data_IF_870845425889
#
_entry.id   IF_870845425889
#
_cell.length_a   1.000
_cell.length_b   1.000
_cell.length_c   1.000
_cell.angle_alpha   90.00
_cell.angle_beta   90.00
_cell.angle_gamma   90.00
#
_symmetry.space_group_name_H-M   'P 1'
#
loop_
_entity.id
_entity.type
_entity.pdbx_description
1 polymer ?
#
# COMPACT_ATOMS: atom_id res chain seq x y z
N UNK A 1 17.86 6.46 -3.88
CA UNK A 1 16.61 5.75 -4.63
C UNK A 1 15.89 6.62 -4.16
N UNK A 2 14.72 6.87 -4.69
CA UNK A 2 13.39 7.18 -4.55
C UNK A 2 12.30 6.71 -3.97
N UNK A 3 11.97 6.98 -2.56
CA UNK A 3 11.18 5.92 -1.84
C UNK A 3 9.90 6.35 -2.28
N UNK A 4 9.28 5.66 -2.75
CA UNK A 4 7.69 6.58 -3.10
C UNK A 4 6.71 7.35 -2.16
N UNK A 5 6.57 6.15 -0.68
CA UNK A 5 5.81 6.96 0.20
C UNK A 5 6.17 8.52 0.36
N UNK A 6 8.30 8.78 0.36
CA UNK A 6 8.62 9.83 0.58
C UNK A 6 7.68 10.98 -0.77
N UNK A 7 7.79 10.77 -1.71
CA UNK A 7 7.41 11.08 -3.13
C UNK A 7 5.17 11.81 -2.87
N UNK A 8 4.95 10.59 -2.07
CA UNK A 8 3.58 10.95 -1.72
C UNK A 8 3.36 11.96 -0.16
N UNK A 9 4.42 12.18 0.49
CA UNK A 9 4.19 13.19 1.47
C UNK A 9 4.26 14.58 0.22
N UNK A 10 5.15 14.32 -0.39
CA UNK A 10 5.33 15.40 -1.25
C UNK A 10 4.51 15.94 -2.42
N UNK A 11 3.47 15.01 -1.84
CA UNK A 11 2.11 15.62 -3.16
C UNK A 11 1.20 16.53 -2.27
N UNK A 12 1.10 16.86 -0.84
CA UNK A 12 0.33 17.58 -0.45
C UNK A 12 0.35 18.99 -0.61
N UNK A 13 1.62 19.38 -1.39
CA UNK A 13 2.06 20.76 -1.58
C UNK A 13 0.73 21.25 -2.99
N UNK A 14 0.27 19.71 -3.55
CA UNK A 14 -0.71 19.91 -4.57
C UNK A 14 -2.59 19.93 -3.87
N UNK A 15 -2.63 19.88 -3.04
CA UNK A 15 -3.48 20.55 -1.76
C UNK A 15 -3.92 18.81 -1.13
N UNK A 16 -4.01 19.30 0.32
CA UNK A 16 -4.69 18.26 1.54
C UNK A 16 -5.53 17.51 1.06
N UNK A 17 -6.99 18.24 0.55
CA UNK A 17 -8.71 17.53 0.08
C UNK A 17 -8.26 16.97 -0.77
N UNK A 18 -7.57 17.04 -2.01
CA UNK A 18 -7.52 16.94 -3.39
C UNK A 18 -7.27 15.49 -3.60
N UNK A 19 -8.66 14.59 -4.47
CA UNK A 19 -9.19 13.19 -4.38
C UNK A 19 -7.90 13.28 -5.41
N UNK A 20 -7.49 11.73 -5.36
CA UNK A 20 -5.89 11.31 -5.65
C UNK A 20 -6.39 9.95 -6.14
N UNK A 21 -7.17 8.88 -5.82
CA UNK A 21 -7.86 7.91 -6.38
C UNK A 21 -8.95 7.75 -6.38
N UNK A 22 -9.56 6.84 -7.01
CA UNK A 22 -10.99 6.17 -6.51
C UNK A 22 -10.71 4.81 -7.72
N UNK A 23 -11.71 4.18 -7.13
CA UNK A 23 -12.05 2.87 -7.41
C UNK A 23 -13.03 2.70 -8.57
N UNK A 24 -13.70 1.39 -8.60
CA UNK A 24 -14.66 0.67 -9.06
C UNK A 24 -15.97 0.74 -8.19
N UNK A 25 -16.06 0.33 -7.19
CA UNK A 25 -16.91 0.44 -5.82
C UNK A 25 -17.13 1.81 -5.33
N UNK A 26 -16.75 3.31 -6.00
CA UNK A 26 -17.04 4.56 -5.60
C UNK A 26 -16.28 5.26 -4.31
N UNK A 27 -15.08 4.57 -3.94
CA UNK A 27 -14.31 4.93 -2.91
C UNK A 27 -13.61 5.44 -3.71
N UNK A 28 -13.42 7.10 -3.18
CA UNK A 28 -12.23 7.61 -2.97
C UNK A 28 -11.54 8.28 -1.90
N UNK A 29 -10.40 8.42 -2.59
CA UNK A 29 -9.54 9.22 -1.10
C UNK A 29 -8.66 10.00 -1.48
N UNK A 30 -8.43 11.33 -0.43
CA UNK A 30 -7.96 12.29 -0.30
C UNK A 30 -6.05 12.32 -0.61
N UNK A 31 -5.11 12.94 -0.47
CA UNK A 31 -3.90 12.93 -0.37
C UNK A 31 -3.76 12.97 0.48
N UNK A 32 -4.31 13.94 1.69
CA UNK A 32 -4.12 13.80 3.27
C UNK A 32 -4.76 12.50 3.81
N UNK A 33 -5.75 11.85 3.27
CA UNK A 33 -6.61 10.60 3.82
C UNK A 33 -5.44 9.08 3.19
N UNK A 34 -4.79 9.02 2.19
CA UNK A 34 -4.09 8.77 2.07
C UNK A 34 -2.67 8.61 3.12
N UNK A 35 -1.99 9.65 3.10
CA UNK A 35 -0.92 9.68 3.31
C UNK A 35 -1.13 9.27 5.18
N UNK A 36 -2.29 9.54 5.86
CA UNK A 36 -2.46 9.25 7.10
C UNK A 36 -2.98 8.27 7.42
N UNK A 37 -3.92 7.43 6.30
CA UNK A 37 -4.33 6.04 6.30
C UNK A 37 -3.32 4.79 6.24
N UNK A 38 -2.51 5.37 5.32
CA UNK A 38 -1.17 4.59 5.31
C UNK A 38 -0.12 4.48 6.30
N UNK A 39 0.01 5.46 7.22
CA UNK A 39 0.63 5.78 8.38
C UNK A 39 -0.32 4.52 9.52
N UNK A 40 -1.49 5.26 9.79
CA UNK A 40 -2.18 3.66 10.80
C UNK A 40 -2.32 2.85 10.22
N UNK A 41 -2.68 2.67 9.23
CA UNK A 41 -2.34 0.83 9.09
C UNK A 41 -0.47 0.06 8.97
N UNK A 42 0.53 1.09 8.36
CA UNK A 42 2.33 0.71 9.12
C UNK A 42 1.89 0.27 10.32
N UNK A 43 1.73 1.47 11.40
CA UNK A 43 1.60 1.21 12.72
C UNK A 43 0.62 -0.03 12.97
N UNK A 44 -0.39 -0.31 12.73
CA UNK A 44 -0.90 -1.33 13.04
C UNK A 44 -0.25 -2.98 12.50
N UNK A 45 0.47 -2.69 11.47
CA UNK A 45 1.30 -3.91 10.94
C UNK A 45 2.97 -4.29 11.36
N UNK A 46 3.39 -3.06 12.31
CA UNK A 46 4.76 -2.63 12.59
C UNK A 46 4.80 -4.28 13.49
N UNK A 47 4.58 -4.76 14.24
CA UNK A 47 4.76 -5.94 14.86
C UNK A 47 4.82 -7.24 14.29
N UNK A 48 4.11 -7.16 13.48
CA UNK A 48 3.73 -8.52 12.52
C UNK A 48 4.81 -8.37 11.60
N UNK A 49 5.12 -7.11 11.12
CA UNK A 49 5.83 -6.99 9.65
C UNK A 49 7.00 -7.07 10.34
N UNK A 50 7.42 -6.45 11.33
CA UNK A 50 9.28 -6.36 12.19
C UNK A 50 9.13 -7.78 12.49
N UNK A 51 8.71 -8.39 12.94
CA UNK A 51 9.35 -10.31 12.88
C UNK A 51 8.87 -11.21 11.65
N UNK A 52 9.08 -10.62 10.44
CA UNK A 52 9.13 -10.93 9.20
C UNK A 52 10.69 -10.45 9.13
N UNK A 53 11.46 -11.58 8.76
CA UNK A 53 13.57 -11.26 8.20
C UNK A 53 13.17 -10.39 7.06
N UNK A 54 11.83 -11.22 5.99
CA UNK A 54 12.21 -10.50 4.84
C UNK A 54 11.83 -8.73 4.92
N UNK A 55 12.47 -8.38 3.73
CA UNK A 55 12.21 -7.33 3.34
C UNK A 55 11.01 -7.01 1.69
N UNK A 56 10.82 -8.12 1.70
CA UNK A 56 9.86 -7.71 0.58
C UNK A 56 8.15 -9.03 1.24
N UNK A 57 7.57 -8.20 0.67
CA UNK A 57 5.81 -8.53 1.66
C UNK A 57 4.69 -8.69 0.48
N UNK A 58 4.38 -9.71 0.04
CA UNK A 58 3.54 -10.29 -0.68
C UNK A 58 2.01 -9.27 -0.37
N UNK A 59 1.74 -8.70 -1.42
CA UNK A 59 0.42 -7.86 -1.54
C UNK A 59 -0.24 -8.26 -2.81
N UNK A 60 -1.44 -9.39 -1.99
CA UNK A 60 -2.58 -9.84 -2.39
C UNK A 60 -3.78 -9.45 -2.06
N UNK A 61 -4.17 -7.91 -3.12
CA UNK A 61 -5.59 -7.52 -3.08
C UNK A 61 -5.93 -6.90 -4.12
N UNK A 62 -7.35 -6.58 -3.94
CA UNK A 62 -7.92 -6.48 -5.74
C UNK A 62 -7.28 -5.30 -5.88
N UNK A 63 -7.89 -4.33 -6.95
CA UNK A 63 -7.43 -3.48 -7.22
C UNK A 63 -8.96 -2.25 -6.98
N UNK A 64 -8.29 -1.88 -5.54
CA UNK A 64 -9.33 -0.99 -4.30
C UNK A 64 -8.30 0.01 -3.85
N UNK A 65 -8.78 1.33 -3.95
CA UNK A 65 -8.51 2.46 -2.99
C UNK A 65 -7.76 1.68 -1.51
N UNK A 66 -8.22 1.09 -0.96
CA UNK A 66 -7.41 0.03 0.45
C UNK A 66 -6.06 -0.57 -0.12
N UNK A 67 -6.18 -1.12 -1.30
CA UNK A 67 -4.59 -1.72 -2.12
C UNK A 67 -3.98 -0.80 -2.11
N UNK A 68 -4.11 0.83 -2.56
CA UNK A 68 -3.08 1.74 -2.51
C UNK A 68 -2.74 1.99 -1.03
N UNK A 69 -3.67 2.27 -0.02
CA UNK A 69 -3.39 2.41 1.25
C UNK A 69 -2.26 1.69 1.67
N UNK A 70 -2.98 -0.17 1.78
CA UNK A 70 -1.53 -0.99 2.10
C UNK A 70 -0.39 -1.01 1.31
N UNK A 71 -0.58 -0.88 -0.13
CA UNK A 71 0.75 -0.46 -0.73
C UNK A 71 2.11 0.77 0.12
N UNK A 72 1.32 1.57 0.27
CA UNK A 72 1.82 3.06 0.66
C UNK A 72 2.19 2.48 2.43
N UNK A 73 1.88 1.80 3.20
CA UNK A 73 1.96 1.43 4.41
C UNK A 73 3.13 0.61 4.32
N UNK A 74 3.29 -0.65 3.91
CA UNK A 74 4.18 -1.34 3.58
C UNK A 74 5.58 -0.42 3.09
N UNK A 75 5.61 0.29 2.42
CA UNK A 75 6.72 1.19 2.32
C UNK A 75 6.88 2.52 3.61
N UNK A 76 6.02 2.83 3.82
CA UNK A 76 5.92 3.38 5.03
C UNK A 76 6.73 2.65 6.20
N UNK A 77 6.54 0.81 6.19
CA UNK A 77 7.36 0.42 7.32
C UNK A 77 9.06 0.51 6.54
N UNK A 78 9.04 0.95 5.50
CA UNK A 78 10.59 0.39 4.52
C UNK A 78 11.19 -1.04 4.20
N UNK A 79 9.65 -1.48 3.77
CA UNK A 79 9.67 -2.80 3.58
C UNK A 79 9.18 -2.66 1.62
N UNK A 80 9.25 -3.53 1.12
CA UNK A 80 8.98 -4.01 -0.53
C UNK A 80 7.89 -4.65 -0.46
N UNK A 81 6.72 -3.97 -1.24
CA UNK A 81 5.38 -4.30 -1.80
C UNK A 81 5.73 -5.20 -2.63
N UNK A 82 5.55 -6.51 -2.76
CA UNK A 82 5.30 -7.55 -4.08
C UNK A 82 4.11 -8.09 -4.60
N UNK A 83 3.46 -6.95 -5.20
CA UNK A 83 1.93 -7.17 -6.08
C UNK A 83 2.27 -8.48 -6.48
N UNK A 84 0.78 -9.22 -5.80
CA UNK A 84 0.07 -10.80 -6.28
C UNK A 84 -0.79 -10.74 -7.09
N UNK A 85 -1.14 -11.44 -8.00
CA UNK A 85 -2.46 -11.49 -8.69
C UNK A 85 -3.45 -11.82 -7.90
N UNK A 86 -4.39 -10.98 -7.67
CA UNK A 86 -5.64 -11.43 -6.70
C UNK A 86 -6.79 -12.63 -7.32
N UNK A 87 -6.56 -12.77 -8.64
CA UNK A 87 -7.40 -13.33 -9.02
C UNK A 87 -6.73 -14.38 -9.86
N UNK A 88 -5.26 -14.89 -9.71
CA UNK A 88 -4.89 -15.49 -10.22
C UNK A 88 -5.32 -17.23 -9.57
N UNK A 89 -5.78 -17.40 -8.39
CA UNK A 89 -6.23 -18.28 -7.46
C UNK A 89 -4.69 -19.15 -6.74
N UNK A 90 -4.82 -19.94 -5.89
CA UNK A 90 -3.84 -20.48 -5.43
C UNK A 90 -2.96 -21.17 -6.02
N UNK A 91 -3.33 -21.82 -6.59
CA UNK A 91 -2.30 -22.87 -7.65
C UNK A 91 -1.38 -22.43 -8.68
N UNK A 92 -1.76 -20.88 -9.17
CA UNK A 92 -1.27 -20.22 -9.64
C UNK A 92 0.14 -19.49 -9.12
N UNK A 93 -0.17 -19.15 -8.06
CA UNK A 93 0.22 -18.20 -6.85
C UNK A 93 1.74 -19.00 -6.17
N UNK A 94 1.12 -20.83 -6.51
CA UNK A 94 2.57 -21.91 -5.60
C UNK A 94 3.08 -22.42 -6.31
N UNK A 95 2.60 -22.23 -8.01
CA UNK A 95 3.72 -22.68 -8.52
C UNK A 95 4.74 -21.76 -9.06
N UNK A 96 5.40 -20.52 -8.21
CA UNK A 96 6.06 -19.92 -8.50
C UNK A 96 6.99 -19.71 -7.58
N UNK A 97 6.52 -20.63 -6.72
CA UNK A 97 7.81 -20.64 -5.60
C UNK A 97 8.65 -21.99 -5.63
#
# INVERSE_FOLDING_TARGET
MVHLYKSLLNTSRFGFKRGVIEDSLNNSISNLGLIFKSILLGEIFRDIIRKNESDTLGLMLPNTVPTAIVFFAIQYLNKTAAILNFTSGSKNILSCL
#
